data_IF_237148724302
#
_entry.id   IF_237148724302
#
_cell.length_a   1.000
_cell.length_b   1.000
_cell.length_c   1.000
_cell.angle_alpha   90.00
_cell.angle_beta   90.00
_cell.angle_gamma   90.00
#
_symmetry.space_group_name_H-M   'P 1'
#
loop_
_entity.id
_entity.type
_entity.pdbx_description
1 polymer ?
#
# COMPACT_ATOMS: atom_id res chain seq x y z
N UNK A 1 3.66 -18.97 14.28
CA UNK A 1 3.39 -17.75 13.58
C UNK A 1 2.50 -16.46 14.45
N UNK A 2 3.40 -15.54 14.72
CA UNK A 2 2.60 -14.71 15.48
C UNK A 2 1.63 -14.64 15.15
N UNK A 3 0.49 -13.58 16.40
CA UNK A 3 -0.64 -13.07 15.77
C UNK A 3 -0.67 -12.16 14.86
N UNK A 4 0.44 -11.03 14.64
CA UNK A 4 0.33 -9.82 14.02
C UNK A 4 1.07 -10.39 12.71
N UNK A 5 1.35 -11.69 12.35
CA UNK A 5 1.69 -12.36 11.41
C UNK A 5 0.75 -12.81 10.69
N UNK A 6 0.14 -13.03 11.66
CA UNK A 6 -0.95 -14.33 11.01
C UNK A 6 -2.32 -13.27 10.71
N UNK A 7 -2.64 -12.29 10.85
CA UNK A 7 -2.90 -10.93 10.66
C UNK A 7 -2.84 -10.60 8.87
N UNK A 8 -1.22 -10.33 8.82
CA UNK A 8 -1.11 -9.89 7.77
C UNK A 8 -1.31 -11.14 6.73
N UNK A 9 -1.10 -12.34 7.09
CA UNK A 9 -1.33 -13.37 6.03
C UNK A 9 -3.04 -13.16 5.56
N UNK A 10 -3.78 -13.81 5.89
CA UNK A 10 -5.37 -13.10 5.69
C UNK A 10 -5.43 -11.87 5.09
N UNK A 11 -4.99 -10.68 5.35
CA UNK A 11 -4.71 -9.51 4.51
C UNK A 11 -3.98 -10.00 3.24
N UNK A 12 -2.87 -10.51 3.16
CA UNK A 12 -2.47 -10.75 1.77
C UNK A 12 -3.47 -11.67 0.86
N UNK A 13 -3.65 -12.39 1.91
CA UNK A 13 -4.78 -13.62 0.75
C UNK A 13 -5.57 -12.79 0.31
N UNK A 14 -6.48 -12.38 1.23
CA UNK A 14 -7.63 -11.01 0.54
C UNK A 14 -7.11 -10.13 -0.78
N UNK A 15 -6.12 -9.38 -0.06
CA UNK A 15 -6.12 -8.85 -1.21
C UNK A 15 -5.44 -9.38 -3.19
N UNK A 16 -5.07 -10.68 -2.21
CA UNK A 16 -4.58 -11.58 -3.39
C UNK A 16 -5.80 -11.96 -4.51
N UNK A 17 -6.69 -12.49 -4.06
CA UNK A 17 -7.73 -12.99 -4.20
C UNK A 17 -8.56 -10.82 -5.18
N UNK A 18 -8.40 -10.20 -4.59
CA UNK A 18 -9.26 -9.20 -5.10
C UNK A 18 -8.28 -8.96 -6.20
N UNK A 19 -7.03 -9.23 -6.72
CA UNK A 19 -5.72 -8.97 -7.66
C UNK A 19 -6.13 -10.34 -8.64
N UNK A 20 -6.39 -11.03 -8.24
CA UNK A 20 -6.97 -12.15 -9.41
C UNK A 20 -8.20 -11.76 -10.25
N UNK A 21 -9.37 -11.57 -9.39
CA UNK A 21 -10.84 -10.82 -9.67
C UNK A 21 -10.20 -9.47 -10.66
N UNK A 22 -9.52 -8.18 -10.20
CA UNK A 22 -8.80 -7.71 -11.16
C UNK A 22 -8.15 -7.56 -12.56
N UNK A 23 -7.89 -9.22 -12.37
CA UNK A 23 -6.74 -9.43 -13.67
C UNK A 23 -7.88 -10.24 -14.52
N UNK A 24 -8.73 -11.07 -13.83
CA UNK A 24 -9.70 -11.55 -14.98
C UNK A 24 -11.11 -10.61 -15.60
N UNK A 25 -11.12 -9.46 -14.72
CA UNK A 25 -12.04 -8.46 -15.39
C UNK A 25 -11.22 -7.86 -16.50
N UNK A 26 -10.27 -7.56 -16.50
CA UNK A 26 -9.32 -6.75 -17.47
C UNK A 26 -9.20 -7.55 -18.68
N UNK A 27 -8.68 -9.04 -18.47
CA UNK A 27 -8.69 -10.24 -19.37
C UNK A 27 -10.06 -10.20 -19.77
N UNK A 28 -11.23 -10.06 -19.62
CA UNK A 28 -12.13 -9.82 -20.06
C UNK A 28 -13.28 -8.77 -20.61
N UNK A 29 -12.02 -7.51 -20.75
CA UNK A 29 -12.01 -6.37 -21.37
C UNK A 29 -13.31 -5.73 -20.40
N UNK A 30 -13.97 -6.04 -19.33
CA UNK A 30 -14.70 -5.51 -18.83
C UNK A 30 -14.47 -4.22 -17.44
N UNK A 31 -14.90 -2.83 -17.96
CA UNK A 31 -14.62 -2.25 -17.03
C UNK A 31 -13.79 -1.31 -17.62
N UNK A 32 -12.99 -1.48 -18.77
CA UNK A 32 -11.95 -0.80 -19.52
C UNK A 32 -10.58 -0.72 -18.76
N UNK A 33 -9.93 0.45 -18.44
CA UNK A 33 -9.23 0.55 -17.31
C UNK A 33 -9.24 0.71 -16.25
N UNK A 34 -10.33 0.58 -15.47
CA UNK A 34 -10.13 0.39 -14.29
C UNK A 34 -9.75 -0.87 -13.64
N UNK A 35 -9.89 -2.12 -14.35
CA UNK A 35 -9.20 -3.11 -13.26
C UNK A 35 -7.61 -3.23 -13.58
N UNK A 36 -7.28 -2.25 -14.02
CA UNK A 36 -5.84 -2.00 -14.38
C UNK A 36 -5.16 -1.21 -13.12
N UNK A 37 -5.77 -0.07 -13.35
CA UNK A 37 -5.67 0.74 -11.83
C UNK A 37 -5.95 0.43 -10.90
N UNK A 38 -6.90 -0.49 -10.43
CA UNK A 38 -6.86 -1.14 -9.13
C UNK A 38 -5.92 -2.26 -8.66
N UNK A 39 -5.47 -2.96 -10.07
CA UNK A 39 -4.39 -3.75 -9.91
C UNK A 39 -3.23 -3.16 -9.62
N UNK A 40 -2.51 -1.74 -9.40
CA UNK A 40 -1.90 -1.04 -9.13
C UNK A 40 -1.58 -0.92 -8.00
N UNK A 41 -3.05 -0.10 -7.74
CA UNK A 41 -3.37 0.25 -6.37
C UNK A 41 -3.34 -1.35 -5.30
N UNK A 42 -3.83 -2.41 -5.82
CA UNK A 42 -3.26 -3.59 -4.86
C UNK A 42 -2.09 -3.70 -4.68
N UNK A 43 -1.23 -3.66 -5.38
CA UNK A 43 0.84 -3.89 -5.93
C UNK A 43 1.18 -3.49 -4.55
N UNK A 44 0.84 -1.87 -4.74
CA UNK A 44 0.86 -1.30 -3.47
C UNK A 44 0.48 -1.82 -2.08
N UNK A 45 -0.75 -2.19 -1.93
CA UNK A 45 -1.52 -2.32 -0.53
C UNK A 45 -0.80 -3.81 -0.08
N UNK A 46 -0.46 -4.89 -1.02
CA UNK A 46 0.43 -6.08 -0.56
C UNK A 46 1.83 -5.81 -0.03
N UNK A 47 2.81 -5.14 -0.72
CA UNK A 47 3.42 -4.49 -0.92
C UNK A 47 3.93 -3.45 0.70
N UNK A 48 3.09 -2.83 0.86
CA UNK A 48 2.78 -2.17 2.69
C UNK A 48 2.38 -3.53 3.64
N UNK A 49 1.32 -4.40 3.28
CA UNK A 49 1.24 -5.40 4.30
C UNK A 49 2.80 -6.10 4.44
N UNK A 50 2.80 -6.97 3.54
CA UNK A 50 4.38 -7.50 3.07
C UNK A 50 5.53 -6.70 4.18
N UNK A 51 5.94 -5.45 4.13
CA UNK A 51 6.71 -4.87 4.68
C UNK A 51 6.27 -4.53 6.21
N UNK A 52 5.17 -4.31 6.68
CA UNK A 52 4.57 -4.12 7.79
C UNK A 52 4.60 -5.58 8.49
N UNK A 53 4.20 -6.82 8.24
CA UNK A 53 3.95 -7.41 9.08
C UNK A 53 5.12 -8.73 9.02
N UNK A 54 5.83 -9.02 8.41
CA UNK A 54 6.56 -9.79 7.54
C UNK A 54 8.19 -9.20 7.72
N UNK A 55 8.31 -7.65 7.54
CA UNK A 55 9.77 -7.24 7.65
C UNK A 55 9.96 -6.55 8.56
N UNK A 56 9.15 -6.00 8.92
CA UNK A 56 9.09 -5.14 10.64
C UNK A 56 8.97 -5.67 11.28
N UNK A 57 9.28 -6.23 12.31
CA UNK A 57 9.30 -7.02 14.07
C UNK A 57 8.50 -5.99 14.99
N UNK A 58 7.22 -6.53 14.77
CA UNK A 58 6.67 -5.90 15.82
C UNK A 58 7.32 -5.36 17.16
N UNK A 59 8.46 -6.04 17.53
CA UNK A 59 9.02 -6.23 18.68
C UNK A 59 10.26 -4.91 18.81
N UNK A 60 10.69 -4.92 17.54
CA UNK A 60 11.71 -3.95 17.39
C UNK A 60 11.66 -2.78 16.50
N UNK A 61 10.80 -3.03 15.81
CA UNK A 61 10.20 -1.77 14.89
C UNK A 61 9.18 -1.11 15.73
N UNK A 62 9.60 0.27 16.01
CA UNK A 62 8.26 1.35 16.59
C UNK A 62 7.66 1.66 15.44
N UNK A 63 6.34 1.61 15.88
CA UNK A 63 5.36 2.25 14.85
C UNK A 63 5.81 3.72 14.76
N UNK A 64 6.26 4.32 15.48
CA UNK A 64 6.77 5.47 15.04
C UNK A 64 7.75 6.01 14.17
N UNK A 65 8.43 5.11 13.37
CA UNK A 65 9.32 5.35 12.19
C UNK A 65 8.90 4.95 11.01
N UNK A 66 7.51 4.12 10.78
CA UNK A 66 7.05 4.64 9.51
C UNK A 66 5.53 5.53 9.66
N UNK A 67 5.34 5.86 10.84
CA UNK A 67 4.74 7.51 10.86
C UNK A 67 5.70 8.41 11.00
N UNK A 68 6.50 8.41 11.23
CA UNK A 68 7.64 9.48 10.84
C UNK A 68 7.83 9.48 9.37
N UNK A 69 8.30 8.32 9.10
CA UNK A 69 8.06 8.58 7.19
C UNK A 69 7.11 8.51 6.51
N UNK A 70 6.16 8.14 6.97
CA UNK A 70 4.71 8.78 6.47
C UNK A 70 4.59 10.43 6.07
N UNK A 71 4.83 10.99 7.67
CA UNK A 71 4.81 12.18 8.00
C UNK A 71 5.46 13.23 6.88
N UNK A 72 6.59 12.54 6.62
CA UNK A 72 7.67 13.32 6.21
C UNK A 72 7.88 13.08 4.59
N UNK A 73 7.16 12.24 4.41
CA UNK A 73 6.85 12.26 2.69
C UNK A 73 5.82 13.37 2.52
N UNK A 74 4.53 13.39 3.20
CA UNK A 74 3.69 13.63 2.79
C UNK A 74 3.90 15.74 3.01
N UNK A 75 4.73 15.59 4.05
CA UNK A 75 5.31 16.97 3.88
C UNK A 75 6.34 17.27 3.04
N UNK A 76 7.24 16.59 2.40
CA UNK A 76 7.96 16.74 1.57
C UNK A 76 6.99 17.04 0.40
N UNK A 77 5.91 16.29 -0.07
CA UNK A 77 4.58 17.11 -1.15
C UNK A 77 4.28 18.04 -0.79
N UNK A 78 4.21 18.11 0.41
CA UNK A 78 3.29 19.75 0.70
C UNK A 78 4.18 20.76 0.43
N UNK A 79 5.50 20.70 0.64
CA UNK A 79 6.40 21.82 0.40
C UNK A 79 6.63 21.61 -0.50
N UNK A 80 7.05 20.86 -1.69
CA UNK A 80 7.35 20.74 -3.01
C UNK A 80 6.01 21.60 -3.88
N UNK A 81 4.74 21.48 -3.26
CA UNK A 81 3.57 22.24 -3.61
C UNK A 81 3.71 23.52 -3.75
N UNK A 82 4.13 23.97 -2.14
CA UNK A 82 4.23 25.17 -1.99
C UNK A 82 5.03 25.87 -2.77
N UNK A 83 6.64 25.14 -3.03
CA UNK A 83 7.22 26.02 -3.59
C UNK A 83 6.79 25.98 -5.31
N UNK A 84 6.28 25.14 -5.67
CA UNK A 84 5.75 25.31 -7.34
C UNK A 84 4.38 26.21 -7.90
N UNK A 85 3.98 26.30 -6.42
CA UNK A 85 2.45 27.32 -6.57
C UNK A 85 2.86 28.48 -6.11
N UNK A 86 3.64 29.15 -5.33
CA UNK A 86 4.21 30.53 -5.57
C UNK A 86 3.20 31.38 -4.21
N UNK A 87 2.68 30.15 -3.53
CA UNK A 87 1.92 31.05 -2.43
C UNK A 87 3.01 30.39 -1.13
N UNK A 88 3.17 31.40 -0.26
CA UNK A 88 3.67 31.52 1.37
C UNK A 88 2.84 30.66 1.81
#
# INVERSE_FOLDING_TARGET
MTTHKKKGFTLLAINFVVLIIAYVLLKLEIGGLLPGILMVSEFFVIIMIAVRYFVYDENETSQSVLDGFAKDVAKSETDAYKIRSGRD
#
